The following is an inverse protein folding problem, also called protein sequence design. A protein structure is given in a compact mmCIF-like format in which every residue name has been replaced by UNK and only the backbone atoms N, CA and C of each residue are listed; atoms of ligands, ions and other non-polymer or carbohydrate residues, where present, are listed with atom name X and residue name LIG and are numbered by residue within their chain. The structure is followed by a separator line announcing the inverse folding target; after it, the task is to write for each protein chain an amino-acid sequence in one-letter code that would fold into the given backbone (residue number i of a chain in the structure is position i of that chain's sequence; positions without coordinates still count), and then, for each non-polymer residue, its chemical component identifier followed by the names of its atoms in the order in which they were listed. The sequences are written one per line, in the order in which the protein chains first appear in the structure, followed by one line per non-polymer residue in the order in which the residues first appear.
data_IF_247626582082
#
_entry.id   IF_247626582082
#
_cell.length_a   1.000
_cell.length_b   1.000
_cell.length_c   1.000
_cell.angle_alpha   90.00
_cell.angle_beta   90.00
_cell.angle_gamma   90.00
#
_symmetry.space_group_name_H-M   'P 1'
#
loop_
_entity.id
_entity.type
_entity.pdbx_description
1 polymer ?
#
# COMPACT_ATOMS: atom_id res chain seq x y z
N UNK A 1 0.23 -11.47 -8.49
CA UNK A 1 0.14 -12.65 -7.26
C UNK A 1 0.97 -13.62 -7.37
N UNK A 2 1.88 -13.22 -6.10
CA UNK A 2 3.03 -14.17 -5.90
C UNK A 2 3.43 -14.29 -4.93
N UNK A 3 3.51 -13.09 -3.97
CA UNK A 3 3.73 -12.80 -2.91
C UNK A 3 3.48 -13.33 -1.66
N UNK A 4 1.73 -13.37 -1.72
CA UNK A 4 0.85 -13.95 -0.87
C UNK A 4 1.14 -15.44 -0.72
N UNK A 5 1.17 -16.33 -2.28
CA UNK A 5 1.29 -17.69 -2.28
C UNK A 5 2.74 -18.09 -1.55
N UNK A 6 3.31 -17.54 -1.96
CA UNK A 6 5.15 -17.93 -1.36
C UNK A 6 5.10 -17.84 0.03
N UNK A 7 4.45 -16.35 1.06
CA UNK A 7 4.58 -16.26 2.13
C UNK A 7 3.87 -17.56 2.83
N UNK A 8 2.66 -18.16 2.49
CA UNK A 8 1.84 -19.23 2.98
C UNK A 8 3.10 -20.34 2.63
N UNK A 9 3.24 -20.38 1.37
CA UNK A 9 4.41 -22.13 1.17
C UNK A 9 5.66 -22.05 2.39
N UNK A 10 6.18 -20.72 2.39
CA UNK A 10 7.38 -20.76 3.25
C UNK A 10 7.28 -20.25 4.52
N UNK A 11 6.11 -20.21 5.25
CA UNK A 11 5.64 -20.23 6.43
C UNK A 11 6.10 -18.69 6.81
N UNK A 12 6.33 -17.44 6.06
CA UNK A 12 7.01 -16.16 5.97
C UNK A 12 6.02 -15.41 6.41
N UNK A 13 5.46 -14.11 7.56
CA UNK A 13 4.35 -12.85 7.44
C UNK A 13 4.64 -12.24 6.37
N UNK A 14 3.55 -11.85 5.76
CA UNK A 14 3.61 -10.72 4.98
C UNK A 14 3.43 -9.27 5.83
N UNK A 15 4.12 -8.81 5.26
CA UNK A 15 3.72 -6.79 5.78
C UNK A 15 2.94 -6.38 4.68
N UNK A 16 1.94 -6.07 5.44
CA UNK A 16 0.48 -5.59 4.29
C UNK A 16 0.66 -3.60 5.33
N UNK A 17 -0.22 -3.01 4.55
CA UNK A 17 -0.06 -2.01 4.92
C UNK A 17 -1.46 -1.32 5.61
N UNK A 18 -1.46 -0.46 6.28
CA UNK A 18 -2.87 -0.77 7.67
C UNK A 18 -4.03 -0.26 7.06
N UNK A 19 -4.19 0.11 5.85
CA UNK A 19 -5.39 0.28 5.15
C UNK A 19 -6.20 -1.20 4.95
N UNK A 20 -5.21 -1.94 4.76
CA UNK A 20 -5.55 -3.13 4.08
C UNK A 20 -5.67 -4.46 5.62
N UNK A 21 -5.56 -4.21 7.12
CA UNK A 21 -6.12 -4.69 8.14
C UNK A 21 -7.60 -5.66 7.76
N UNK A 22 -8.20 -5.85 7.25
CA UNK A 22 -9.55 -6.62 6.89
C UNK A 22 -9.94 -6.60 5.62
N UNK A 23 -9.02 -6.59 4.97
CA UNK A 23 -9.08 -6.68 3.18
C UNK A 23 -9.89 -7.94 2.87
N UNK A 24 -9.68 -9.18 4.18
CA UNK A 24 -10.28 -10.56 3.72
C UNK A 24 -9.82 -11.61 5.08
N UNK A 25 -10.97 -12.13 4.99
CA UNK A 25 -11.25 -13.11 6.32
C UNK A 25 -10.09 -14.03 6.58
N UNK A 26 -9.51 -14.19 5.93
CA UNK A 26 -8.57 -15.62 5.86
C UNK A 26 -6.87 -15.00 6.15
N UNK A 27 -6.82 -13.23 5.88
CA UNK A 27 -5.48 -12.56 6.70
C UNK A 27 -6.14 -12.36 8.28
N UNK A 28 -4.84 -12.97 9.11
CA UNK A 28 -4.84 -12.19 10.55
C UNK A 28 -3.79 -11.31 10.37
N UNK A 29 -4.09 -9.80 10.60
CA UNK A 29 -3.58 -8.43 10.92
C UNK A 29 -2.90 -8.52 12.14
N UNK A 30 -1.35 -8.57 12.62
CA UNK A 30 -0.77 -8.29 13.74
C UNK A 30 -0.04 -6.70 13.73
N UNK A 31 -0.57 -6.32 14.83
CA UNK A 31 0.02 -4.98 14.87
C UNK A 31 1.63 -4.75 15.07
N UNK A 32 2.00 -3.96 14.23
CA UNK A 32 3.90 -4.09 14.33
C UNK A 32 4.23 -2.16 15.08
N UNK A 33 4.88 -2.54 15.62
CA UNK A 33 5.29 -1.52 16.67
C UNK A 33 6.65 -1.03 16.25
N UNK A 34 6.87 -0.39 15.26
CA UNK A 34 8.32 0.02 14.35
C UNK A 34 8.27 1.49 14.06
N UNK A 35 9.60 2.06 14.23
CA UNK A 35 9.34 3.86 13.71
C UNK A 35 9.91 3.58 11.94
N UNK A 36 9.01 3.12 11.04
CA UNK A 36 9.02 3.03 9.80
C UNK A 36 7.88 3.69 9.13
N UNK A 37 8.07 4.23 7.90
CA UNK A 37 7.29 5.13 7.32
C UNK A 37 7.93 4.50 5.81
N UNK A 38 6.30 4.20 5.11
CA UNK A 38 7.04 3.91 3.31
C UNK A 38 6.55 5.00 2.79
N UNK A 39 7.53 5.30 1.87
CA UNK A 39 7.19 6.53 1.23
C UNK A 39 6.01 6.21 0.13
N UNK A 40 5.52 7.32 0.16
CA UNK A 40 4.14 7.36 -0.76
C UNK A 40 4.01 8.76 -1.83
N UNK A 41 3.22 8.70 -2.71
CA UNK A 41 2.94 9.40 -3.95
C UNK A 41 1.98 9.81 -4.49
N UNK A 42 1.63 10.63 -5.56
CA UNK A 42 0.29 10.44 -6.56
C UNK A 42 1.32 9.72 -7.83
N UNK A 43 0.98 9.00 -8.85
CA UNK A 43 1.87 8.54 -10.03
C UNK A 43 0.76 9.24 -11.01
N UNK A 44 1.77 9.95 -11.57
CA UNK A 44 0.62 10.45 -12.94
C UNK A 44 1.55 10.80 -13.84
N UNK A 45 1.13 11.25 -15.25
CA UNK A 45 1.35 11.52 -16.27
C UNK A 45 2.53 12.59 -16.38
N UNK A 46 3.85 12.42 -17.21
CA UNK A 46 4.80 13.47 -17.24
C UNK A 46 4.41 14.94 -18.10
N UNK A 47 3.57 15.05 -18.26
CA UNK A 47 2.46 15.96 -19.41
C UNK A 47 1.20 15.75 -19.15
N UNK A 48 0.50 15.86 -17.52
CA UNK A 48 -1.08 15.40 -17.06
C UNK A 48 -1.66 16.85 -18.03
N UNK A 49 -2.90 16.57 -18.07
CA UNK A 49 -4.04 17.25 -18.08
C UNK A 49 -4.27 18.50 -16.44
N UNK A 50 -4.59 19.88 -17.05
CA UNK A 50 -4.97 20.77 -16.03
C UNK A 50 -5.62 20.16 -14.86
N UNK A 51 -6.47 19.41 -15.35
CA UNK A 51 -7.64 19.23 -14.21
C UNK A 51 -6.70 17.98 -12.74
N UNK A 52 -5.92 17.49 -13.42
CA UNK A 52 -4.74 16.72 -12.98
C UNK A 52 -3.65 17.22 -12.30
N UNK A 53 -2.58 18.04 -12.98
CA UNK A 53 -2.23 19.17 -12.14
C UNK A 53 -2.85 20.48 -11.22
N UNK A 54 -4.14 20.43 -11.36
CA UNK A 54 -4.54 21.21 -9.97
C UNK A 54 -5.50 20.45 -8.66
N UNK A 55 -5.43 19.16 -9.27
CA UNK A 55 -5.66 18.52 -7.87
C UNK A 55 -4.00 18.34 -7.30
N UNK A 56 -3.17 17.79 -8.07
CA UNK A 56 -2.13 18.10 -7.57
C UNK A 56 -1.35 19.15 -6.65
N UNK A 57 -1.62 20.31 -7.24
CA UNK A 57 -0.95 21.41 -6.62
C UNK A 57 -2.10 21.87 -5.24
N UNK A 58 -3.33 21.52 -5.22
CA UNK A 58 -3.97 21.72 -4.29
C UNK A 58 -4.01 21.29 -3.18
N UNK A 59 -3.53 19.79 -3.30
CA UNK A 59 -3.53 18.87 -2.04
C UNK A 59 -4.47 17.74 -2.69
N UNK A 60 -4.30 16.54 -2.42
CA UNK A 60 -5.26 15.68 -2.03
C UNK A 60 -5.32 15.49 -0.69
#
# INVERSE_FOLDING_TARGET
MSVFNRCIETGNVLLILECWQDVHPALVSIPVKWEYSSPYGLLYALNPPDDVMQFENNGA
#
